data_IF_908631234081
#
_entry.id   IF_908631234081
#
_cell.length_a   1.000
_cell.length_b   1.000
_cell.length_c   1.000
_cell.angle_alpha   90.00
_cell.angle_beta   90.00
_cell.angle_gamma   90.00
#
_symmetry.space_group_name_H-M   'P 1'
#
loop_
_entity.id
_entity.type
_entity.pdbx_description
1 polymer ?
#
# COMPACT_ATOMS: atom_id res chain seq x y z
N UNK A 1 14.76 -18.47 -15.92
CA UNK A 1 14.14 -18.12 -14.77
C UNK A 1 13.68 -17.10 -14.92
N UNK A 2 12.60 -17.30 -14.25
CA UNK A 2 11.17 -15.87 -14.17
C UNK A 2 11.43 -14.72 -13.79
N UNK A 3 12.27 -14.27 -12.82
CA UNK A 3 12.41 -13.48 -12.36
C UNK A 3 13.41 -12.20 -13.06
N UNK A 4 14.31 -13.03 -13.69
CA UNK A 4 15.43 -12.25 -14.99
C UNK A 4 14.30 -11.81 -16.40
N UNK A 5 13.30 -12.61 -16.85
CA UNK A 5 12.63 -12.13 -17.51
C UNK A 5 11.64 -10.85 -17.17
N UNK A 6 11.14 -11.04 -15.83
CA UNK A 6 10.56 -10.02 -15.13
C UNK A 6 10.97 -8.55 -15.38
N UNK A 7 12.51 -8.56 -14.99
CA UNK A 7 13.59 -7.54 -14.70
C UNK A 7 14.08 -6.93 -16.25
N UNK A 8 13.75 -7.64 -16.91
CA UNK A 8 14.62 -7.51 -18.54
C UNK A 8 13.58 -6.61 -18.87
N UNK A 9 12.11 -6.65 -18.87
CA UNK A 9 10.41 -6.11 -19.08
C UNK A 9 10.60 -5.08 -18.31
N UNK A 10 11.23 -4.91 -16.83
CA UNK A 10 11.25 -4.14 -16.39
C UNK A 10 11.91 -2.16 -16.47
N UNK A 11 13.38 -3.37 -17.00
CA UNK A 11 14.60 -2.03 -18.34
C UNK A 11 13.89 -1.48 -18.69
N UNK A 12 13.28 -2.38 -20.11
CA UNK A 12 12.47 -1.92 -21.06
C UNK A 12 11.96 -1.14 -20.78
N UNK A 13 11.09 -0.96 -20.10
CA UNK A 13 9.65 0.06 -19.14
C UNK A 13 10.68 1.23 -18.69
N UNK A 14 11.59 0.96 -17.94
CA UNK A 14 12.19 2.32 -17.66
C UNK A 14 13.34 2.82 -19.04
N UNK A 15 13.98 2.67 -19.67
CA UNK A 15 14.75 2.83 -20.70
C UNK A 15 13.38 3.69 -21.86
N UNK A 16 12.18 3.31 -22.10
CA UNK A 16 11.44 3.96 -22.72
C UNK A 16 10.46 5.53 -21.81
N UNK A 17 10.10 5.41 -20.41
CA UNK A 17 10.30 6.55 -19.42
C UNK A 17 11.23 7.56 -19.34
N UNK A 18 12.34 7.05 -19.61
CA UNK A 18 13.94 7.96 -18.95
C UNK A 18 14.99 7.31 -19.76
N UNK A 19 15.45 7.88 -21.50
CA UNK A 19 16.58 7.55 -22.12
C UNK A 19 18.00 7.65 -21.39
N UNK A 20 17.94 7.94 -20.04
CA UNK A 20 19.18 7.97 -19.35
C UNK A 20 19.44 7.29 -18.48
N UNK A 21 18.44 6.11 -18.49
CA UNK A 21 18.07 5.63 -17.22
C UNK A 21 19.58 4.58 -16.11
N UNK A 22 19.43 4.90 -15.02
CA UNK A 22 20.73 4.34 -14.14
C UNK A 22 20.55 2.87 -14.10
N UNK A 23 19.40 2.24 -14.06
CA UNK A 23 19.39 1.52 -13.23
C UNK A 23 18.07 1.19 -11.95
N UNK A 24 18.21 2.62 -11.46
CA UNK A 24 17.49 2.99 -10.30
C UNK A 24 15.80 3.17 -10.96
N UNK A 25 15.36 1.88 -9.88
CA UNK A 25 14.16 2.06 -10.07
C UNK A 25 12.74 2.23 -8.73
N UNK A 26 11.84 2.05 -8.36
CA UNK A 26 10.69 2.08 -7.74
C UNK A 26 10.31 1.11 -7.57
N UNK A 27 10.03 0.25 -6.16
CA UNK A 27 9.60 -0.38 -5.58
C UNK A 27 8.33 -0.27 -4.32
N UNK A 28 7.80 -1.57 -4.85
CA UNK A 28 6.92 -1.39 -3.63
C UNK A 28 7.23 -2.49 -2.59
N UNK A 29 7.38 -2.92 -1.13
CA UNK A 29 7.51 -3.75 -0.59
C UNK A 29 6.81 -3.95 0.96
N UNK A 30 6.24 -4.66 1.12
CA UNK A 30 5.17 -5.21 2.39
C UNK A 30 5.86 -6.85 2.96
N UNK A 31 5.36 -6.46 4.11
CA UNK A 31 6.27 -8.36 4.25
C UNK A 31 4.65 -8.69 4.71
N UNK A 32 4.56 -10.02 4.37
CA UNK A 32 3.15 -10.86 4.82
C UNK A 32 3.84 -12.11 5.63
N UNK A 33 2.58 -12.31 6.15
CA UNK A 33 3.02 -14.10 7.01
C UNK A 33 1.77 -15.10 7.25
N UNK A 34 1.99 -16.34 7.54
CA UNK A 34 1.60 -17.18 7.06
C UNK A 34 0.20 -17.32 7.97
N UNK A 35 0.15 -17.17 8.88
CA UNK A 35 -0.71 -16.24 10.36
C UNK A 35 -0.98 -15.33 10.14
N UNK A 36 -2.19 -14.63 10.69
CA UNK A 36 -2.44 -13.32 10.85
C UNK A 36 -2.13 -12.65 12.22
N UNK A 37 -0.97 -11.64 12.06
CA UNK A 37 -0.24 -11.01 13.15
C UNK A 37 1.01 -11.67 13.39
N UNK A 38 1.69 -11.11 14.36
CA UNK A 38 3.49 -11.83 14.18
C UNK A 38 3.61 -12.95 14.93
N UNK A 39 2.46 -13.89 15.14
CA UNK A 39 2.69 -15.09 16.01
C UNK A 39 2.93 -16.38 14.71
N UNK A 40 3.07 -15.97 13.45
CA UNK A 40 3.56 -17.00 12.38
C UNK A 40 4.95 -17.11 12.32
N UNK A 41 5.56 -18.21 12.56
CA UNK A 41 6.90 -18.39 11.89
C UNK A 41 7.20 -18.25 10.77
N UNK A 42 6.49 -18.20 9.86
CA UNK A 42 6.79 -18.06 8.18
C UNK A 42 6.52 -16.58 7.66
N UNK A 43 7.34 -16.16 7.68
CA UNK A 43 7.28 -14.28 6.95
C UNK A 43 8.14 -14.21 5.61
N UNK A 44 7.25 -13.89 4.67
CA UNK A 44 7.39 -13.93 3.08
C UNK A 44 7.62 -12.27 2.79
N UNK A 45 8.58 -12.03 1.84
CA UNK A 45 8.91 -10.70 1.05
C UNK A 45 9.11 -10.63 -0.23
N UNK A 46 8.81 -9.40 -0.54
CA UNK A 46 8.05 -9.69 -2.33
C UNK A 46 8.80 -8.33 -2.55
N UNK A 47 9.92 -8.03 -3.32
CA UNK A 47 9.83 -7.04 -4.49
C UNK A 47 9.22 -6.71 -5.47
N UNK A 48 7.73 -5.48 -5.61
CA UNK A 48 7.32 -5.45 -6.41
C UNK A 48 7.81 -3.92 -7.52
N UNK A 49 8.31 -4.32 -8.65
CA UNK A 49 8.35 -2.96 -9.53
C UNK A 49 6.91 -1.99 -9.38
N UNK A 50 7.09 -0.92 -9.54
CA UNK A 50 6.15 0.02 -9.06
C UNK A 50 5.35 0.42 -10.50
N UNK A 51 6.21 1.09 -11.44
CA UNK A 51 5.14 1.18 -12.74
C UNK A 51 4.21 -0.29 -13.47
N UNK A 52 5.49 -1.30 -13.57
CA UNK A 52 4.72 -2.46 -14.10
C UNK A 52 3.89 -3.72 -13.63
N UNK A 53 3.94 -3.02 -11.90
CA UNK A 53 3.68 -4.24 -11.09
C UNK A 53 4.25 -5.74 -11.31
N UNK A 54 5.27 -5.49 -11.91
CA UNK A 54 5.80 -6.96 -12.12
C UNK A 54 6.49 -7.35 -10.43
N UNK A 55 6.42 -8.72 -10.37
CA UNK A 55 7.33 -8.82 -8.79
C UNK A 55 8.81 -9.42 -9.82
N UNK A 56 9.69 -8.25 -9.02
CA UNK A 56 11.31 -9.12 -9.55
C UNK A 56 12.19 -9.81 -8.36
N UNK A 57 11.75 -10.15 -7.51
CA UNK A 57 12.38 -11.10 -6.04
C UNK A 57 11.50 -11.06 -5.22
N UNK A 58 11.49 -12.39 -4.74
CA UNK A 58 10.86 -12.89 -3.55
C UNK A 58 11.91 -13.85 -2.41
N UNK A 59 11.36 -14.00 -0.85
CA UNK A 59 12.06 -15.19 -0.19
C UNK A 59 11.14 -15.12 0.62
N UNK A 60 10.68 -16.21 1.03
CA UNK A 60 10.23 -17.16 2.69
C UNK A 60 11.27 -17.12 3.68
N UNK A 61 10.87 -16.68 4.82
CA UNK A 61 11.94 -17.12 5.76
C UNK A 61 10.81 -17.60 7.11
N UNK A 62 11.58 -18.61 8.08
CA UNK A 62 10.86 -19.57 8.53
C UNK A 62 12.20 -19.32 9.85
N UNK A 63 11.69 -19.02 10.80
CA UNK A 63 12.32 -19.29 12.15
C UNK A 63 12.29 -20.64 13.17
N UNK A 64 11.50 -21.65 12.20
CA UNK A 64 11.10 -22.60 13.15
C UNK A 64 11.22 -24.11 12.02
N UNK A 65 11.59 -25.18 12.88
CA UNK A 65 11.77 -26.10 11.81
C UNK A 65 10.71 -27.29 12.95
N UNK A 66 9.83 -27.58 12.18
CA UNK A 66 9.12 -28.92 13.05
C UNK A 66 10.09 -30.18 13.25
N UNK A 67 11.01 -30.85 12.26
CA UNK A 67 11.46 -31.38 12.20
C UNK A 67 12.73 -31.40 13.97
N UNK A 68 13.12 -30.34 13.86
CA UNK A 68 14.46 -29.68 14.95
C UNK A 68 13.08 -30.31 16.07
N UNK A 69 11.83 -29.48 16.24
CA UNK A 69 11.36 -29.53 17.52
C UNK A 69 11.13 -30.70 18.12
N UNK A 70 10.77 -31.75 17.05
CA UNK A 70 9.90 -33.19 17.55
C UNK A 70 10.70 -34.44 17.43
N UNK A 71 11.83 -34.06 16.50
CA UNK A 71 13.43 -34.96 16.28
C UNK A 71 14.32 -35.09 17.96
N UNK A 72 15.02 -36.27 17.68
CA UNK A 72 15.98 -36.59 18.51
C UNK A 72 16.79 -35.56 19.11
N UNK A 73 16.99 -35.25 20.47
CA UNK A 73 18.01 -34.48 20.89
C UNK A 73 19.41 -34.64 20.99
N UNK A 74 20.59 -34.03 21.26
CA UNK A 74 22.11 -34.14 21.32
C UNK A 74 21.78 -34.96 22.87
N UNK A 75 22.13 -36.21 22.84
CA UNK A 75 22.09 -37.28 23.99
C UNK A 75 21.54 -38.60 23.47
N UNK A 76 20.56 -38.34 22.62
CA UNK A 76 19.37 -39.41 22.25
C UNK A 76 20.66 -40.42 21.47
N UNK A 77 20.31 -41.95 20.98
CA UNK A 77 21.17 -42.77 20.28
C UNK A 77 21.08 -42.56 18.70
N UNK A 78 19.97 -41.83 18.44
CA UNK A 78 19.68 -42.04 16.68
C UNK A 78 19.97 -40.55 16.71
N UNK A 79 20.76 -39.58 17.11
CA UNK A 79 20.55 -38.05 17.23
C UNK A 79 21.72 -38.06 16.07
N UNK A 80 22.64 -38.87 16.16
CA UNK A 80 23.96 -38.50 14.74
C UNK A 80 23.06 -38.64 13.08
N UNK A 81 22.21 -39.93 13.46
CA UNK A 81 21.86 -40.47 12.29
C UNK A 81 20.56 -39.14 11.82
N UNK A 82 20.12 -38.73 12.52
CA UNK A 82 18.80 -38.39 12.14
C UNK A 82 19.88 -37.03 11.79
N UNK A 83 20.17 -36.45 12.49
CA UNK A 83 21.27 -35.48 12.17
C UNK A 83 21.83 -35.12 10.85
N UNK A 84 22.23 -36.12 10.42
CA UNK A 84 23.70 -36.24 9.32
C UNK A 84 22.04 -36.25 7.77
N UNK A 85 20.76 -36.92 8.03
CA UNK A 85 19.82 -36.79 6.94
C UNK A 85 18.68 -35.93 7.16
N UNK A 86 18.81 -35.22 8.24
CA UNK A 86 17.89 -33.63 8.50
C UNK A 86 18.05 -32.14 7.65
N UNK A 87 16.96 -32.30 7.24
CA UNK A 87 16.88 -30.91 6.38
C UNK A 87 16.31 -30.04 7.10
N UNK A 88 17.33 -29.21 7.74
CA UNK A 88 16.20 -28.21 8.60
C UNK A 88 15.48 -26.97 7.96
N UNK A 89 14.18 -26.57 8.33
CA UNK A 89 13.67 -25.73 7.75
C UNK A 89 13.28 -24.17 8.58
N UNK A 90 14.41 -24.24 9.10
CA UNK A 90 14.93 -22.75 9.69
C UNK A 90 15.91 -22.37 8.74
N UNK A 91 15.95 -21.07 8.39
CA UNK A 91 16.26 -20.29 7.83
C UNK A 91 16.68 -19.08 8.19
N UNK A 92 16.17 -18.44 9.77
CA UNK A 92 16.39 -17.34 10.07
C UNK A 92 16.20 -17.33 11.49
N UNK A 93 17.13 -17.00 12.27
CA UNK A 93 17.50 -16.47 13.62
C UNK A 93 16.34 -15.58 14.26
N UNK A 94 15.35 -14.72 13.13
CA UNK A 94 14.91 -13.74 13.47
C UNK A 94 13.59 -13.72 13.88
N UNK A 95 13.16 -13.24 15.08
CA UNK A 95 12.09 -13.04 16.04
C UNK A 95 10.73 -12.70 14.40
N UNK A 96 9.51 -13.30 14.59
CA UNK A 96 8.51 -12.95 13.03
C UNK A 96 8.06 -11.41 13.08
N UNK A 97 8.14 -10.40 14.06
CA UNK A 97 8.40 -9.26 14.10
C UNK A 97 9.70 -8.43 13.15
N UNK A 98 10.51 -9.38 13.15
CA UNK A 98 11.99 -8.72 12.35
C UNK A 98 12.06 -9.07 10.87
N UNK A 99 11.42 -10.63 10.64
CA UNK A 99 11.09 -11.33 9.44
C UNK A 99 11.17 -10.08 8.23
N UNK A 100 10.21 -9.30 8.55
CA UNK A 100 10.20 -8.18 7.33
C UNK A 100 11.30 -7.68 6.66
N UNK A 101 12.05 -7.13 7.60
CA UNK A 101 13.58 -6.32 8.10
C UNK A 101 14.34 -7.53 7.86
N UNK A 102 14.31 -7.91 7.58
CA UNK A 102 15.25 -9.29 7.05
C UNK A 102 15.69 -9.80 6.13
N UNK A 103 14.59 -9.87 5.54
CA UNK A 103 13.72 -10.47 4.05
C UNK A 103 13.92 -9.28 3.40
N UNK A 104 13.79 -7.99 3.25
CA UNK A 104 14.43 -6.73 2.93
C UNK A 104 15.59 -6.39 2.65
N UNK A 105 16.49 -6.61 3.52
CA UNK A 105 17.68 -6.46 3.43
C UNK A 105 18.72 -7.88 2.24
N UNK A 106 17.66 -9.18 2.46
CA UNK A 106 18.27 -10.14 1.66
C UNK A 106 17.95 -9.57 0.17
N UNK A 107 16.72 -9.45 -0.05
CA UNK A 107 16.53 -9.14 -1.43
C UNK A 107 16.83 -7.71 -1.87
N UNK A 108 17.03 -6.49 -1.28
CA UNK A 108 17.71 -5.43 -1.84
C UNK A 108 19.52 -5.72 -2.24
N UNK A 109 20.10 -6.59 -0.74
CA UNK A 109 21.48 -6.36 -1.23
C UNK A 109 21.75 -7.30 -2.04
N UNK A 110 21.15 -8.67 -3.14
CA UNK A 110 21.26 -9.10 -4.03
C UNK A 110 20.79 -8.61 -5.40
N UNK A 111 19.87 -7.71 -5.60
CA UNK A 111 19.30 -7.25 -6.43
C UNK A 111 20.60 -6.61 -7.96
N UNK A 112 20.93 -6.14 -7.37
CA UNK A 112 22.61 -5.66 -8.11
C UNK A 112 23.14 -7.14 -9.35
N UNK A 113 23.32 -8.07 -8.09
CA UNK A 113 24.02 -9.64 -8.51
C UNK A 113 23.07 -9.69 -9.45
N UNK A 114 21.50 -9.83 -8.86
CA UNK A 114 20.70 -11.06 -9.62
C UNK A 114 19.80 -10.18 -10.69
N UNK A 115 19.94 -9.21 -10.99
CA UNK A 115 18.95 -8.31 -11.62
C UNK A 115 19.57 -7.10 -12.38
N UNK A 116 20.75 -6.54 -11.79
CA UNK A 116 21.54 -5.24 -12.50
C UNK A 116 20.59 -4.37 -12.36
N UNK A 117 19.79 -4.11 -10.92
CA UNK A 117 19.01 -3.36 -10.78
C UNK A 117 19.25 -2.70 -9.01
N UNK A 118 19.16 -1.30 -8.90
CA UNK A 118 18.92 -0.89 -7.52
C UNK A 118 17.59 -0.51 -7.06
N UNK A 119 16.71 -0.43 -6.10
CA UNK A 119 15.75 -0.18 -5.45
C UNK A 119 16.16 0.95 -4.75
N UNK A 120 15.90 2.10 -5.51
CA UNK A 120 16.36 3.32 -4.70
C UNK A 120 15.13 3.98 -4.49
N UNK A 121 13.64 4.05 -4.48
CA UNK A 121 12.57 4.60 -4.32
C UNK A 121 11.59 3.47 -3.56
N UNK A 122 11.59 3.31 -2.45
CA UNK A 122 10.86 2.00 -1.66
C UNK A 122 9.10 2.44 -1.17
N UNK A 123 8.46 2.58 -1.66
CA UNK A 123 6.82 2.97 -1.28
C UNK A 123 6.46 1.61 -0.48
N UNK A 124 6.52 1.69 0.58
CA UNK A 124 5.76 1.10 1.77
C UNK A 124 4.89 1.68 2.53
N UNK A 125 3.98 0.93 3.15
CA UNK A 125 3.63 1.62 4.59
C UNK A 125 4.02 1.86 5.79
N UNK A 126 3.12 3.00 6.76
CA UNK A 126 4.45 3.83 7.98
C UNK A 126 5.19 2.70 8.60
N UNK A 127 5.81 1.82 8.60
CA UNK A 127 7.01 1.01 9.44
C UNK A 127 7.74 1.51 8.55
N UNK A 128 9.16 2.43 9.30
CA UNK A 128 10.22 2.73 9.19
C UNK A 128 11.14 2.02 9.58
N UNK A 129 10.96 0.92 10.52
CA UNK A 129 11.91 -0.24 10.84
C UNK A 129 12.76 -0.66 9.55
N UNK A 130 12.22 -1.23 8.29
CA UNK A 130 12.50 -1.65 6.99
C UNK A 130 13.26 -1.04 6.55
N UNK A 131 12.95 0.59 6.20
CA UNK A 131 13.67 2.20 5.28
C UNK A 131 14.83 1.74 6.29
N UNK A 132 15.03 2.35 7.45
CA UNK A 132 15.88 2.36 8.55
C UNK A 132 17.26 1.49 8.36
N UNK A 133 16.97 0.48 8.54
CA UNK A 133 17.83 -0.93 8.07
C UNK A 133 18.40 -1.07 6.85
N UNK A 134 17.68 -0.88 5.75
CA UNK A 134 18.00 -0.86 4.74
C UNK A 134 18.97 0.42 4.85
N UNK A 135 18.71 1.46 4.78
CA UNK A 135 20.03 2.51 5.26
C UNK A 135 21.45 2.55 5.60
N UNK A 136 21.14 1.94 7.15
CA UNK A 136 22.19 1.45 8.09
C UNK A 136 23.12 0.15 7.63
N UNK A 137 22.34 -0.84 6.41
CA UNK A 137 23.45 -1.80 5.94
C UNK A 137 24.07 -1.46 4.70
N UNK A 138 23.79 0.05 4.34
CA UNK A 138 24.40 0.73 3.35
C UNK A 138 24.27 -0.53 1.79
N UNK A 139 23.08 -0.74 1.29
CA UNK A 139 23.34 -1.57 0.32
C UNK A 139 23.65 -1.66 -0.82
N UNK A 140 23.83 -0.63 -1.08
CA UNK A 140 24.08 0.64 -2.27
C UNK A 140 25.29 1.29 -2.27
N UNK A 141 25.76 1.54 -1.11
CA UNK A 141 27.05 2.64 -0.88
C UNK A 141 26.51 3.72 -0.89
N UNK A 142 27.29 4.66 -2.25
CA UNK A 142 27.07 5.89 -2.57
C UNK A 142 25.10 6.75 -3.18
N UNK A 143 24.68 5.55 -3.06
CA UNK A 143 23.19 5.52 -4.00
C UNK A 143 22.36 5.63 -2.78
N UNK A 144 22.01 6.75 -2.68
CA UNK A 144 20.80 6.61 -1.26
C UNK A 144 19.80 6.12 -1.76
N UNK A 145 18.86 5.28 -0.68
CA UNK A 145 17.79 4.65 -0.80
C UNK A 145 16.45 6.56 -0.30
N UNK A 146 15.42 6.39 -0.59
CA UNK A 146 14.65 7.48 -0.36
C UNK A 146 12.65 6.55 -0.35
N UNK A 147 12.55 6.79 1.29
CA UNK A 147 11.13 6.10 1.51
C UNK A 147 10.14 7.11 0.98
N UNK A 148 9.09 6.34 -0.01
CA UNK A 148 8.17 7.37 -0.26
C UNK A 148 6.52 6.45 0.60
N UNK A 149 6.07 7.15 0.97
CA UNK A 149 4.46 6.92 1.95
C UNK A 149 3.18 6.03 1.07
N UNK A 150 2.80 5.47 1.06
CA UNK A 150 1.55 4.78 0.66
C UNK A 150 0.46 5.60 1.04
N UNK A 151 -0.19 6.40 0.03
CA UNK A 151 -1.32 7.14 0.41
C UNK A 151 -2.32 7.01 0.85
N UNK A 152 -3.12 5.38 0.88
CA UNK A 152 -4.21 5.14 1.66
C UNK A 152 -3.69 4.84 2.65
N UNK A 153 -2.51 4.47 3.17
CA UNK A 153 -2.34 4.42 4.36
C UNK A 153 -2.21 5.45 5.46
N UNK A 154 -1.57 6.67 4.60
CA UNK A 154 -1.56 7.91 5.07
C UNK A 154 -2.95 8.46 5.68
N UNK A 155 -3.63 8.42 4.82
CA UNK A 155 -5.12 8.53 4.46
C UNK A 155 -6.00 7.84 5.92
N UNK A 156 -5.75 6.90 6.45
CA UNK A 156 -5.95 6.14 7.39
C UNK A 156 -5.51 6.87 8.99
N UNK A 157 -4.54 7.13 8.50
CA UNK A 157 -3.74 7.77 9.68
C UNK A 157 -4.63 8.53 10.61
N UNK A 158 -5.58 9.51 9.74
CA UNK A 158 -6.59 10.45 9.94
C UNK A 158 -7.56 10.00 10.84
N UNK A 159 -7.92 9.14 10.43
CA UNK A 159 -9.28 8.51 10.77
C UNK A 159 -8.83 7.93 12.83
N UNK A 160 -7.57 7.11 12.20
CA UNK A 160 -6.73 6.37 13.71
C UNK A 160 -6.39 7.44 14.56
N UNK A 161 -6.38 8.64 14.17
CA UNK A 161 -5.69 9.84 15.15
C UNK A 161 -7.11 10.49 15.85
N UNK A 162 -8.20 10.58 14.90
CA UNK A 162 -9.34 10.88 15.85
C UNK A 162 -9.80 10.28 16.22
N UNK A 163 -10.06 8.80 16.14
CA UNK A 163 -10.58 7.75 17.01
C UNK A 163 -10.24 7.70 18.17
N UNK A 164 -8.45 7.55 18.03
CA UNK A 164 -7.61 7.83 19.70
C UNK A 164 -8.32 8.93 20.61
N UNK A 165 -8.19 9.89 19.46
CA UNK A 165 -8.63 11.36 20.29
C UNK A 165 -9.52 11.01 21.03
N UNK A 166 -10.56 10.97 20.78
CA UNK A 166 -12.15 10.54 20.93
C UNK A 166 -11.95 9.46 22.17
N UNK A 167 -11.54 8.42 22.01
CA UNK A 167 -11.21 7.43 23.12
C UNK A 167 -10.30 7.67 24.02
N UNK A 168 -8.70 8.66 24.16
CA UNK A 168 -8.52 8.98 24.81
C UNK A 168 -8.00 10.45 25.92
N UNK A 169 -9.31 10.97 25.74
CA UNK A 169 -9.63 12.22 25.97
C UNK A 169 -10.21 12.63 27.23
N UNK A 170 -9.28 12.83 28.37
CA UNK A 170 -10.88 12.73 29.59
C UNK A 170 -11.88 13.86 29.15
N UNK A 171 -11.80 14.63 28.19
CA UNK A 171 -12.77 15.62 27.89
C UNK A 171 -13.80 14.37 26.93
N UNK A 172 -15.35 15.03 26.63
CA UNK A 172 -16.28 14.32 25.89
C UNK A 172 -15.89 15.16 24.47
N UNK A 173 -15.32 14.57 23.65
CA UNK A 173 -14.78 14.84 22.34
C UNK A 173 -15.82 14.43 21.13
N UNK A 174 -16.53 12.84 21.95
CA UNK A 174 -17.60 12.25 21.02
C UNK A 174 -19.03 12.80 20.91
N UNK A 175 -19.41 12.08 19.74
CA UNK A 175 -21.14 12.38 19.95
C UNK A 175 -22.08 13.44 19.30
N UNK A 176 -23.14 13.23 19.36
CA UNK A 176 -24.00 14.50 18.74
C UNK A 176 -23.07 15.93 18.97
N UNK A 177 -23.28 16.74 17.69
CA UNK A 177 -22.47 18.19 17.60
C UNK A 177 -20.76 18.07 18.17
N UNK A 178 -20.64 16.76 18.10
CA UNK A 178 -19.11 17.22 17.96
C UNK A 178 -18.45 16.27 17.28
N UNK A 179 -17.12 15.53 17.73
CA UNK A 179 -16.62 14.03 16.52
C UNK A 179 -18.06 12.72 16.75
N UNK A 180 -18.67 12.32 15.51
CA UNK A 180 -19.38 11.44 15.34
C UNK A 180 -18.38 10.85 14.56
N UNK A 181 -18.57 9.33 14.50
CA UNK A 181 -18.01 8.21 13.71
C UNK A 181 -18.35 8.43 12.05
N UNK A 182 -19.30 8.73 11.97
CA UNK A 182 -19.57 9.58 10.93
C UNK A 182 -18.81 10.69 10.07
N UNK A 183 -19.04 11.67 11.47
CA UNK A 183 -17.62 12.60 10.81
C UNK A 183 -16.40 12.70 10.31
N UNK A 184 -15.77 11.83 11.56
CA UNK A 184 -14.12 11.61 11.40
C UNK A 184 -14.39 10.33 10.05
N UNK A 185 -15.14 9.52 9.57
CA UNK A 185 -14.99 9.02 8.30
C UNK A 185 -14.85 9.88 7.29
N UNK A 186 -15.58 11.08 7.19
CA UNK A 186 -15.85 12.27 6.25
C UNK A 186 -14.55 12.81 6.15
N UNK A 187 -13.81 13.28 7.63
CA UNK A 187 -12.64 13.87 7.27
C UNK A 187 -11.52 13.60 6.93
N UNK A 188 -11.58 12.07 7.49
CA UNK A 188 -10.64 10.96 7.25
C UNK A 188 -10.53 10.96 4.96
N UNK A 189 -12.01 11.28 4.81
CA UNK A 189 -11.74 11.46 3.43
C UNK A 189 -11.63 12.76 3.03
N UNK A 190 -12.11 13.66 3.20
CA UNK A 190 -11.53 15.03 2.69
C UNK A 190 -9.94 14.84 2.87
N UNK A 191 -9.47 14.67 4.21
CA UNK A 191 -7.79 14.44 3.83
C UNK A 191 -7.11 13.71 3.04
N UNK A 192 -7.95 12.30 2.38
CA UNK A 192 -7.56 11.62 1.17
C UNK A 192 -7.69 12.65 0.07
N UNK A 193 -8.54 13.05 0.26
CA UNK A 193 -8.77 14.53 -1.38
C UNK A 193 -7.61 15.34 -1.70
N UNK A 194 -7.91 15.99 -0.01
CA UNK A 194 -6.32 16.60 -0.33
C UNK A 194 -5.27 16.41 -0.80
N UNK A 195 -4.82 14.89 -0.19
CA UNK A 195 -3.44 14.70 -0.99
C UNK A 195 -3.50 14.39 -2.20
N UNK A 196 -4.63 13.88 -2.52
CA UNK A 196 -5.07 12.55 -3.66
C UNK A 196 -4.66 14.19 -4.96
N UNK A 197 -5.73 15.12 -4.59
CA UNK A 197 -5.81 16.45 -6.29
C UNK A 197 -4.82 17.30 -6.22
N UNK A 198 -3.68 17.08 -4.89
CA UNK A 198 -2.48 17.78 -5.58
C UNK A 198 -1.11 17.25 -4.95
N UNK A 199 -0.97 16.18 -5.71
CA UNK A 199 -0.11 15.20 -5.13
C UNK A 199 1.25 15.42 -5.86
N UNK A 200 1.52 16.62 -6.34
CA UNK A 200 2.54 17.63 -6.78
C UNK A 200 3.25 18.39 -6.18
N UNK A 201 2.67 18.67 -5.38
CA UNK A 201 3.04 20.03 -4.57
C UNK A 201 2.50 19.92 -3.08
N UNK A 202 3.48 19.66 -2.31
CA UNK A 202 3.53 20.20 -0.65
C UNK A 202 3.15 21.04 -0.36
N UNK A 203 3.20 22.29 -0.60
CA UNK A 203 2.64 23.56 -0.47
C UNK A 203 1.11 23.74 -0.67
N UNK A 204 0.82 22.76 -1.64
CA UNK A 204 -0.93 22.85 -2.28
C UNK A 204 -1.05 21.71 -1.39
N UNK A 205 -0.99 20.47 -1.11
CA UNK A 205 -1.24 19.45 -0.41
C UNK A 205 -1.37 20.27 1.11
N UNK A 206 -0.74 20.87 1.78
CA UNK A 206 -0.52 21.56 2.90
C UNK A 206 -1.71 22.65 3.12
N UNK A 207 -1.72 23.12 2.17
CA UNK A 207 -2.91 24.44 2.34
C UNK A 207 -4.28 23.15 2.10
N UNK A 208 -4.41 22.82 1.43
CA UNK A 208 -5.62 22.03 1.49
C UNK A 208 -5.88 21.22 2.47
N UNK A 209 -5.12 20.31 3.29
CA UNK A 209 -5.34 19.74 4.24
C UNK A 209 -6.05 21.07 5.43
N UNK A 210 -4.88 22.15 5.69
CA UNK A 210 -5.46 23.14 6.93
C UNK A 210 -6.72 23.89 6.91
N UNK A 211 -6.80 23.82 4.90
CA UNK A 211 -8.69 24.36 4.62
C UNK A 211 -9.49 23.44 4.60
N UNK A 212 -9.02 21.96 4.77
CA UNK A 212 -10.02 21.51 5.19
C UNK A 212 -11.08 21.59 7.03
N UNK A 213 -9.64 21.93 7.63
CA UNK A 213 -9.62 22.01 9.15
C UNK A 213 -10.14 23.40 9.39
N UNK A 214 -10.18 24.47 8.74
CA UNK A 214 -10.53 26.00 8.94
C UNK A 214 -11.93 25.92 8.44
N UNK A 215 -12.15 24.58 7.83
CA UNK A 215 -13.63 25.15 7.06
C UNK A 215 -14.70 24.33 7.48
N UNK A 216 -14.23 22.93 8.42
CA UNK A 216 -14.97 22.12 9.65
C UNK A 216 -14.94 22.25 10.75
N UNK A 217 -14.11 23.60 11.34
CA UNK A 217 -13.97 24.57 12.29
C UNK A 217 -15.00 26.10 12.42
N UNK A 218 -15.29 26.70 10.89
CA UNK A 218 -15.63 27.90 10.58
C UNK A 218 -17.58 27.94 11.30
N UNK A 219 -17.33 28.82 11.73
CA UNK A 219 -18.79 29.20 12.07
C UNK A 219 -19.58 30.45 11.68
N UNK A 220 -20.71 30.66 11.37
CA UNK A 220 -21.78 31.96 10.95
C UNK A 220 -20.80 33.32 11.65
N UNK A 221 -20.29 33.06 13.01
CA UNK A 221 -19.71 34.29 13.40
C UNK A 221 -18.25 34.21 13.49
N UNK A 222 -17.59 33.45 13.36
CA UNK A 222 -16.34 33.27 12.34
C UNK A 222 -15.45 32.56 11.68
N UNK A 223 -16.06 33.14 10.52
CA UNK A 223 -16.12 32.23 9.10
C UNK A 223 -14.59 32.10 8.53
N UNK A 224 -14.20 30.78 8.34
CA UNK A 224 -12.89 30.85 8.54
C UNK A 224 -12.76 30.01 6.63
N UNK A 225 -12.92 30.64 5.50
CA UNK A 225 -12.55 30.45 4.23
C UNK A 225 -11.40 30.78 3.49
N UNK A 226 -10.22 31.22 3.99
CA UNK A 226 -9.37 32.21 3.70
C UNK A 226 -8.18 31.04 2.94
N UNK A 227 -7.76 29.76 3.22
CA UNK A 227 -7.19 28.51 3.06
C UNK A 227 -8.14 27.80 2.03
N UNK A 228 -9.52 27.79 1.57
CA UNK A 228 -10.41 27.25 0.38
C UNK A 228 -10.20 27.64 -0.91
N UNK A 229 -9.87 26.84 -1.92
CA UNK A 229 -10.10 26.91 -3.00
C UNK A 229 -11.10 28.17 -3.68
N UNK A 230 -10.71 29.29 -4.75
CA UNK A 230 -11.41 29.96 -5.32
C UNK A 230 -12.08 29.69 -6.19
N UNK A 231 -12.98 30.69 -6.69
CA UNK A 231 -13.90 30.37 -7.74
C UNK A 231 -15.29 29.78 -7.69
N UNK A 232 -16.24 29.58 -8.92
CA UNK A 232 -17.49 28.92 -8.82
C UNK A 232 -17.23 27.61 -8.33
N UNK A 233 -17.15 26.78 -9.33
CA UNK A 233 -16.39 25.26 -8.81
C UNK A 233 -15.95 25.33 -7.53
N UNK A 234 -15.46 25.86 -6.91
CA UNK A 234 -14.87 25.93 -5.76
C UNK A 234 -16.07 24.71 -4.61
N UNK A 235 -15.07 23.75 -3.76
CA UNK A 235 -15.84 22.81 -2.71
C UNK A 235 -16.22 23.83 -2.10
N UNK A 236 -15.52 24.85 -1.62
CA UNK A 236 -16.36 25.76 -0.60
C UNK A 236 -17.24 26.53 -1.00
N UNK A 237 -18.88 26.08 -0.50
CA UNK A 237 -19.60 26.80 -1.22
C UNK A 237 -19.65 28.59 -0.69
N UNK A 238 -18.72 28.93 0.47
CA UNK A 238 -18.96 30.35 0.54
C UNK A 238 -18.32 31.34 -0.29
N UNK A 239 -16.92 30.38 -0.54
CA UNK A 239 -15.92 30.97 -1.51
C UNK A 239 -16.60 31.15 -3.06
N UNK A 240 -17.24 30.06 -3.50
CA UNK A 240 -18.65 29.75 -4.71
C UNK A 240 -19.17 31.09 -4.70
N UNK A 241 -20.03 31.30 -3.68
CA UNK A 241 -21.00 31.95 -3.61
C UNK A 241 -20.58 33.56 -3.74
N UNK A 242 -19.58 33.97 -2.81
CA UNK A 242 -18.92 35.42 -3.29
C UNK A 242 -18.54 35.09 -4.42
N UNK A 243 -18.22 34.59 -5.40
CA UNK A 243 -17.99 34.60 -6.91
C UNK A 243 -19.54 34.38 -8.06
N UNK A 244 -20.34 34.31 -7.46
CA UNK A 244 -21.33 33.98 -8.03
C UNK A 244 -22.67 35.09 -7.47
N UNK A 245 -22.12 35.71 -6.80
CA UNK A 245 -23.27 36.94 -6.06
C UNK A 245 -24.47 36.24 -5.01
N UNK A 246 -24.60 35.09 -5.35
CA UNK A 246 -25.40 33.99 -4.29
C UNK A 246 -25.19 34.38 -2.60
N UNK A 247 -25.88 34.52 -2.02
CA UNK A 247 -25.92 34.64 -0.41
C UNK A 247 -24.96 33.52 0.18
N UNK A 248 -23.88 33.51 1.04
CA UNK A 248 -23.43 32.40 1.14
C UNK A 248 -24.41 31.32 2.33
N UNK A 249 -24.32 30.29 1.90
CA UNK A 249 -24.70 28.98 2.80
C UNK A 249 -24.17 29.01 4.08
N UNK A 250 -25.51 28.68 5.23
CA UNK A 250 -24.91 28.70 6.84
C UNK A 250 -24.09 28.06 7.19
N UNK A 251 -22.91 27.93 7.64
CA UNK A 251 -21.93 26.95 8.10
C UNK A 251 -22.96 25.58 8.92
N UNK A 252 -22.53 24.40 8.23
CA UNK A 252 -22.97 23.19 8.59
C UNK A 252 -22.33 22.28 9.23
N UNK A 253 -21.40 22.56 9.74
CA UNK A 253 -21.07 21.97 11.09
C UNK A 253 -20.31 23.05 12.13
N UNK A 254 -21.31 22.71 13.14
CA UNK A 254 -21.00 23.35 14.67
C UNK A 254 -20.21 22.70 15.71
N UNK A 255 -19.11 22.62 15.71
CA UNK A 255 -17.91 21.99 16.51
C UNK A 255 -17.85 22.96 17.42
N UNK A 256 -18.36 22.49 18.98
CA UNK A 256 -17.50 23.49 20.02
C UNK A 256 -16.21 23.77 19.90
N UNK A 257 -15.65 25.29 20.25
CA UNK A 257 -13.89 25.54 20.12
C UNK A 257 -13.61 24.33 21.11
N UNK A 258 -13.24 23.65 22.49
CA UNK A 258 -12.70 23.10 22.71
C UNK A 258 -12.58 21.57 21.80
N UNK A 259 -13.50 21.22 20.81
CA UNK A 259 -13.23 19.85 20.23
C UNK A 259 -12.29 20.39 18.78
N UNK A 260 -12.76 21.76 18.02
CA UNK A 260 -11.84 22.48 16.96
C UNK A 260 -10.34 22.62 17.46
N UNK A 261 -9.70 23.16 19.19
CA UNK A 261 -8.55 23.55 19.48
C UNK A 261 -7.75 21.65 19.66
N UNK A 262 -8.80 20.84 19.88
CA UNK A 262 -8.36 19.74 20.04
C UNK A 262 -7.83 18.93 18.68
N UNK A 263 -8.80 19.52 17.80
CA UNK A 263 -8.12 18.51 16.30
C UNK A 263 -7.08 19.22 15.56
N UNK A 264 -6.99 20.59 16.22
CA UNK A 264 -5.80 21.08 15.12
C UNK A 264 -4.48 20.73 15.71
N UNK A 265 -3.52 20.09 16.39
CA UNK A 265 -2.32 19.15 16.47
C UNK A 265 -2.50 18.20 15.36
N UNK A 266 -3.91 17.40 15.46
CA UNK A 266 -3.63 16.21 14.49
C UNK A 266 -3.28 16.99 12.74
N UNK A 267 -4.09 18.32 12.58
CA UNK A 267 -3.69 18.59 11.66
C UNK A 267 -2.83 19.32 11.18
N UNK A 268 -1.77 19.93 12.05
CA UNK A 268 -0.16 19.88 11.89
C UNK A 268 -0.01 18.86 11.92
N UNK A 269 0.37 18.00 12.46
CA UNK A 269 1.33 16.65 12.44
C UNK A 269 0.98 16.15 11.20
N UNK A 270 0.00 15.94 10.92
CA UNK A 270 -0.43 15.31 9.28
C UNK A 270 -0.54 16.27 8.02
N UNK A 271 0.14 17.28 8.26
CA UNK A 271 0.48 18.68 7.41
C UNK A 271 1.76 18.49 7.33
N UNK A 272 2.88 18.21 8.10
CA UNK A 272 4.19 18.28 7.91
C UNK A 272 4.66 18.34 6.77
N UNK A 273 5.38 19.17 6.24
CA UNK A 273 6.25 19.19 4.96
C UNK A 273 7.01 17.43 4.48
N UNK A 274 7.87 17.22 5.76
CA UNK A 274 8.13 15.82 5.51
C UNK A 274 7.44 14.97 5.71
N UNK A 275 6.35 15.04 6.01
CA UNK A 275 5.28 13.78 5.76
C UNK A 275 4.90 13.86 4.26
N UNK A 276 4.23 14.95 3.60
CA UNK A 276 3.87 15.48 2.86
C UNK A 276 5.03 15.42 1.68
N UNK A 277 5.84 15.27 1.30
CA UNK A 277 6.75 15.26 0.47
C UNK A 277 7.03 13.69 0.17
N UNK A 278 6.86 12.63 0.96
CA UNK A 278 6.71 11.11 0.47
C UNK A 278 5.76 11.12 -0.01
N UNK A 279 4.25 11.84 -0.03
CA UNK A 279 3.24 11.29 -0.19
C UNK A 279 3.14 11.91 -1.96
N UNK A 280 3.94 12.51 -2.03
CA UNK A 280 4.29 12.74 -3.81
C UNK A 280 3.99 11.80 -4.73
N UNK A 281 3.34 12.25 -5.73
CA UNK A 281 2.76 11.29 -6.71
C UNK A 281 1.63 10.56 -6.65
N UNK A 282 1.14 10.60 -5.28
CA UNK A 282 -0.13 9.48 -4.76
C UNK A 282 0.12 8.01 -4.68
N UNK A 283 1.63 7.58 -4.49
CA UNK A 283 1.60 6.64 -4.51
C UNK A 283 1.21 5.56 -4.01
N UNK A 284 0.70 4.37 -3.78
CA UNK A 284 0.23 3.25 -2.97
C UNK A 284 0.41 1.97 -3.08
N UNK A 285 1.00 1.05 -2.08
CA UNK A 285 1.64 -0.29 -2.57
C UNK A 285 0.02 -1.57 -2.44
N UNK A 286 -0.63 -1.40 -2.99
CA UNK A 286 -2.13 -1.59 -3.79
C UNK A 286 -1.26 -2.88 -4.24
N UNK A 287 -0.58 -2.88 -5.32
CA UNK A 287 0.22 -4.48 -5.89
C UNK A 287 0.49 -5.32 -4.89
N UNK A 288 1.40 -4.96 -3.57
CA UNK A 288 1.63 -5.78 -2.77
C UNK A 288 0.12 -6.76 -1.98
N UNK A 289 -0.61 -5.46 -1.35
CA UNK A 289 -2.09 -5.75 -1.17
C UNK A 289 -2.57 -6.95 -2.17
N UNK A 290 -2.35 -7.00 -3.23
CA UNK A 290 -3.15 -7.91 -4.69
C UNK A 290 -2.41 -8.62 -4.66
N UNK A 291 -0.45 -9.25 -4.58
CA UNK A 291 -0.16 -10.13 -4.09
C UNK A 291 -0.21 -10.86 -3.24
N UNK A 292 -0.31 -10.71 -2.06
CA UNK A 292 -1.22 -11.30 -0.92
C UNK A 292 -2.05 -11.95 -0.79
N UNK A 293 -3.10 -12.27 -1.50
CA UNK A 293 -4.38 -12.18 -1.75
C UNK A 293 -4.02 -13.40 -2.73
N UNK A 294 -3.01 -13.28 -3.78
CA UNK A 294 -2.98 -14.32 -5.16
C UNK A 294 -2.66 -15.35 -3.82
N UNK A 295 -1.27 -15.10 -3.12
CA UNK A 295 -0.60 -16.14 -2.35
C UNK A 295 -1.45 -17.11 -1.28
N UNK A 296 -1.91 -16.01 -0.03
CA UNK A 296 -2.63 -16.50 0.27
C UNK A 296 -4.17 -17.42 0.00
N UNK A 297 -4.41 -17.22 -1.44
CA UNK A 297 -5.05 -18.04 -1.99
C UNK A 297 -4.55 -19.08 -2.42
N UNK A 298 -3.61 -19.46 -2.57
CA UNK A 298 -3.07 -20.77 -2.57
C UNK A 298 -2.34 -21.45 -1.25
N UNK A 299 -2.54 -20.82 -0.05
CA UNK A 299 -1.79 -20.71 1.09
C UNK A 299 -2.55 -21.00 2.05
N UNK A 300 -4.15 -21.24 2.15
CA UNK A 300 -5.24 -20.35 3.63
C UNK A 300 -4.23 -20.28 4.78
N UNK A 301 -4.48 -19.25 5.17
CA UNK A 301 -3.80 -18.73 6.69
C UNK A 301 -4.08 -19.63 8.33
N UNK A 302 -5.21 -20.63 7.55
CA UNK A 302 -6.27 -21.27 8.65
C UNK A 302 -5.17 -22.71 8.85
N UNK A 303 -4.39 -23.04 7.76
CA UNK A 303 -4.21 -24.24 7.62
C UNK A 303 -2.80 -24.19 8.57
N UNK A 304 -2.06 -25.62 8.60
CA UNK A 304 -0.91 -25.75 8.81
C UNK A 304 0.89 -25.77 7.76
N UNK A 305 1.34 -25.11 7.72
CA UNK A 305 2.33 -25.30 6.35
C UNK A 305 4.12 -25.26 6.67
N UNK A 306 4.32 -26.31 6.09
CA UNK A 306 5.67 -26.07 6.14
C UNK A 306 6.77 -25.07 5.66
N UNK A 307 7.99 -24.72 5.56
CA UNK A 307 8.64 -23.67 4.97
C UNK A 307 8.31 -24.50 2.97
N UNK A 308 8.04 -25.38 2.81
CA UNK A 308 8.58 -25.77 2.05
C UNK A 308 7.01 -25.77 1.10
N UNK A 309 5.90 -25.74 1.49
CA UNK A 309 5.00 -25.48 0.96
C UNK A 309 5.06 -24.07 0.57
N UNK A 310 5.23 -22.98 1.61
CA UNK A 310 4.82 -21.97 1.45
C UNK A 310 6.30 -21.41 0.24
N UNK A 311 7.44 -21.61 0.21
CA UNK A 311 7.91 -21.58 -0.86
C UNK A 311 7.21 -21.95 -2.16
N UNK A 312 6.44 -23.02 -2.29
CA UNK A 312 5.83 -23.68 -3.41
C UNK A 312 4.92 -22.93 -4.00
N UNK A 313 3.89 -22.28 -2.66
CA UNK A 313 3.30 -21.78 -3.03
C UNK A 313 3.19 -20.37 -3.64
N UNK A 314 4.32 -19.80 -3.13
CA UNK A 314 5.07 -18.41 -3.57
C UNK A 314 5.69 -18.20 -4.93
N UNK A 315 6.37 -19.25 -5.41
CA UNK A 315 6.43 -19.48 -6.97
C UNK A 315 5.33 -19.87 -7.40
N UNK A 316 4.29 -20.56 -7.14
CA UNK A 316 3.44 -20.61 -7.94
C UNK A 316 2.39 -18.91 -8.17
N UNK A 317 2.27 -18.55 -7.07
CA UNK A 317 2.04 -16.99 -7.22
C UNK A 317 2.48 -16.18 -7.83
N UNK A 318 4.05 -15.84 -7.46
CA UNK A 318 4.75 -15.01 -8.32
C UNK A 318 4.45 -15.58 -10.29
N UNK A 319 4.39 -16.31 -10.37
CA UNK A 319 4.00 -17.20 -11.62
C UNK A 319 2.66 -16.50 -12.39
N UNK A 320 1.88 -16.74 -11.36
CA UNK A 320 0.47 -16.36 -11.56
C UNK A 320 0.21 -14.81 -11.78
N UNK A 321 1.25 -14.03 -11.14
CA UNK A 321 0.80 -12.83 -10.76
C UNK A 321 1.30 -12.03 -11.90
N UNK A 322 2.40 -12.53 -12.40
CA UNK A 322 3.60 -11.51 -13.94
C UNK A 322 2.97 -11.98 -14.97
N UNK A 323 2.74 -13.90 -14.91
CA UNK A 323 2.61 -14.01 -16.20
C UNK A 323 0.98 -14.77 -16.52
N UNK A 324 0.01 -14.58 -15.80
CA UNK A 324 -1.61 -15.34 -15.70
C UNK A 324 -1.74 -16.83 -15.25
N UNK A 325 -2.65 -17.23 -15.16
CA UNK A 325 -3.06 -18.50 -14.96
C UNK A 325 -2.52 -19.65 -16.07
N UNK A 326 -2.86 -19.38 -17.22
CA UNK A 326 -2.56 -20.14 -18.57
C UNK A 326 -0.77 -20.52 -18.27
N UNK A 327 -0.16 -19.39 -18.43
CA UNK A 327 0.98 -19.83 -18.65
C UNK A 327 1.64 -20.88 -17.22
N UNK A 328 1.58 -20.18 -16.31
CA UNK A 328 1.42 -20.56 -15.03
C UNK A 328 1.44 -21.68 -14.82
N UNK A 329 0.20 -22.63 -15.24
CA UNK A 329 -0.05 -23.70 -15.22
C UNK A 329 0.87 -24.73 -16.27
N UNK A 330 1.24 -24.25 -17.62
CA UNK A 330 1.92 -24.64 -18.35
C UNK A 330 3.28 -25.41 -17.80
N UNK A 331 3.85 -24.17 -17.47
CA UNK A 331 5.06 -24.06 -16.52
C UNK A 331 5.34 -25.48 -15.49
N UNK A 332 4.44 -24.82 -14.90
CA UNK A 332 4.52 -25.84 -12.98
C UNK A 332 4.17 -27.18 -14.04
N UNK A 333 3.07 -27.68 -14.56
CA UNK A 333 2.91 -28.83 -14.83
C UNK A 333 4.02 -29.52 -15.81
N UNK A 334 4.64 -28.86 -16.36
CA UNK A 334 6.10 -29.01 -17.35
C UNK A 334 7.18 -29.21 -16.27
N UNK A 335 7.38 -28.13 -15.62
CA UNK A 335 8.42 -28.58 -13.95
C UNK A 335 8.41 -29.50 -13.31
N UNK A 336 7.17 -30.52 -13.53
CA UNK A 336 6.98 -32.04 -12.69
C UNK A 336 6.94 -33.15 -13.42
N UNK A 337 6.87 -32.66 -14.75
CA UNK A 337 6.97 -34.25 -16.10
C UNK A 337 5.54 -33.89 -16.38
N UNK A 338 4.67 -33.22 -16.26
CA UNK A 338 3.35 -33.48 -16.45
C UNK A 338 2.89 -32.30 -17.62
N UNK A 339 1.65 -33.23 -18.43
CA UNK A 339 1.07 -32.47 -19.47
C UNK A 339 0.24 -31.75 -18.79
N UNK A 340 -0.66 -30.74 -19.22
CA UNK A 340 -1.55 -29.85 -18.40
C UNK A 340 -3.06 -30.55 -19.25
N UNK A 341 -3.81 -31.08 -18.51
CA UNK A 341 -5.01 -31.18 -19.26
C UNK A 341 -5.51 -30.38 -20.01
N UNK A 342 -6.28 -30.58 -21.09
CA UNK A 342 -7.53 -29.35 -22.12
C UNK A 342 -8.18 -28.80 -21.11
N UNK A 343 -9.06 -29.35 -20.01
CA UNK A 343 -9.65 -28.50 -19.32
C UNK A 343 -8.91 -27.42 -18.10
N UNK A 344 -7.72 -27.76 -17.71
CA UNK A 344 -6.84 -26.79 -17.13
C UNK A 344 -6.62 -25.93 -17.86
N UNK A 345 -5.90 -26.15 -18.95
CA UNK A 345 -5.79 -25.07 -19.51
C UNK A 345 -6.74 -23.89 -19.84
N UNK A 346 -7.56 -24.70 -20.63
CA UNK A 346 -8.89 -23.83 -20.83
C UNK A 346 -9.74 -23.13 -19.92
N UNK A 347 -9.33 -23.19 -18.25
CA UNK A 347 -9.98 -22.78 -17.32
C UNK A 347 -9.10 -21.84 -16.61
N UNK A 348 -7.82 -22.35 -16.87
CA UNK A 348 -6.40 -21.14 -17.09
C UNK A 348 -6.77 -20.12 -17.92
N UNK A 349 -7.14 -20.18 -18.88
CA UNK A 349 -7.26 -18.88 -19.93
C UNK A 349 -8.63 -17.76 -19.72
N UNK A 350 -9.72 -18.62 -19.13
CA UNK A 350 -10.79 -18.15 -18.59
C UNK A 350 -10.52 -17.25 -17.65
N UNK A 351 -9.51 -17.48 -16.64
CA UNK A 351 -9.17 -16.40 -15.03
C UNK A 351 -8.28 -15.91 -15.86
N UNK A 352 -7.58 -15.79 -16.88
CA UNK A 352 -6.95 -14.35 -17.82
C UNK A 352 -7.79 -13.69 -18.15
N UNK A 353 -8.57 -14.06 -19.17
CA UNK A 353 -9.62 -13.27 -19.57
C UNK A 353 -10.47 -12.23 -18.58
N UNK A 354 -11.00 -13.34 -17.26
CA UNK A 354 -12.02 -12.40 -16.66
C UNK A 354 -11.08 -11.16 -16.06
N UNK A 355 -9.78 -11.96 -15.83
CA UNK A 355 -8.70 -10.50 -14.99
C UNK A 355 -8.39 -9.69 -15.61
N UNK A 356 -8.33 -9.93 -16.81
CA UNK A 356 -8.29 -8.66 -17.85
C UNK A 356 -9.44 -8.09 -18.12
N UNK A 357 -10.51 -8.66 -18.37
CA UNK A 357 -11.67 -7.80 -18.54
C UNK A 357 -12.24 -7.02 -17.34
N UNK A 358 -11.61 -7.27 -15.91
CA UNK A 358 -12.22 -6.59 -14.57
C UNK A 358 -11.21 -5.32 -14.44
N UNK A 359 -9.49 -5.54 -15.07
CA UNK A 359 -8.83 -4.54 -15.24
C UNK A 359 -9.70 -3.51 -16.08
N UNK A 360 -9.63 -4.38 -17.59
CA UNK A 360 -10.43 -2.78 -18.21
C UNK A 360 -11.10 -2.56 -17.34
N UNK A 361 -12.21 -2.72 -17.06
CA UNK A 361 -13.85 -1.78 -16.64
C UNK A 361 -13.31 -0.99 -15.27
N UNK A 362 -12.39 -1.51 -14.67
CA UNK A 362 -11.84 -0.57 -13.09
C UNK A 362 -11.03 0.46 -13.35
N UNK A 363 -10.20 0.35 -14.95
CA UNK A 363 -9.16 1.49 -15.62
C UNK A 363 -10.46 2.90 -16.28
N UNK A 364 -11.43 2.02 -17.21
CA UNK A 364 -12.40 2.79 -17.70
C UNK A 364 -13.07 3.75 -16.76
N UNK A 365 -13.63 3.16 -15.64
CA UNK A 365 -14.40 3.46 -14.47
C UNK A 365 -13.16 4.68 -13.63
N UNK A 366 -12.37 4.87 -13.34
CA UNK A 366 -11.20 5.68 -12.94
C UNK A 366 -10.88 6.60 -14.26
N UNK A 367 -11.61 6.65 -15.64
CA UNK A 367 -11.03 7.36 -16.50
C UNK A 367 -12.23 8.59 -17.01
N UNK A 368 -13.27 7.60 -16.44
CA UNK A 368 -14.91 8.24 -16.46
C UNK A 368 -15.07 9.30 -15.40
N UNK A 369 -14.70 8.51 -14.33
CA UNK A 369 -14.20 9.36 -13.04
C UNK A 369 -13.55 10.74 -13.03
N UNK A 370 -12.33 10.78 -13.66
CA UNK A 370 -11.35 11.53 -14.15
C UNK A 370 -12.32 12.61 -15.07
N UNK A 371 -13.29 12.27 -16.03
CA UNK A 371 -13.27 13.33 -16.88
C UNK A 371 -14.66 13.76 -16.25
N UNK A 372 -15.63 13.35 -15.77
CA UNK A 372 -16.77 13.88 -14.67
C UNK A 372 -16.10 14.72 -13.72
N UNK A 373 -14.71 14.92 -13.36
CA UNK A 373 -14.59 16.04 -12.57
C UNK A 373 -13.98 17.04 -13.40
N UNK A 374 -13.86 17.08 -14.83
CA UNK A 374 -13.27 17.81 -15.67
C UNK A 374 -14.47 18.63 -16.34
N UNK A 375 -15.48 18.06 -16.52
CA UNK A 375 -16.95 18.42 -17.11
C UNK A 375 -17.50 19.35 -15.97
N UNK A 376 -17.67 20.98 -16.46
CA UNK A 376 -18.69 21.49 -15.81
C UNK A 376 -20.12 21.30 -16.16
N UNK A 377 -20.60 20.84 -15.03
CA UNK A 377 -21.80 20.67 -14.85
C UNK A 377 -22.66 21.31 -14.99
N UNK A 378 -23.42 21.43 -16.06
CA UNK A 378 -24.47 21.94 -16.73
C UNK A 378 -25.59 22.06 -15.99
N UNK A 379 -25.42 23.19 -15.33
CA UNK A 379 -26.58 23.95 -14.08
C UNK A 379 -27.68 24.71 -14.65
N UNK A 380 -28.25 24.13 -16.16
CA UNK A 380 -29.29 24.82 -16.58
C UNK A 380 -31.12 24.67 -16.34
N UNK A 381 -30.56 22.97 -15.37
CA UNK A 381 -32.01 22.35 -15.21
C UNK A 381 -32.12 22.24 -13.92
N UNK A 382 -30.74 22.81 -12.71
CA UNK A 382 -30.79 22.84 -11.44
C UNK A 382 -32.16 23.44 -10.70
N UNK A 383 -32.82 23.20 -10.43
CA UNK A 383 -34.28 24.37 -9.79
C UNK A 383 -33.74 23.82 -8.48
N UNK A 384 -33.49 24.91 -7.37
CA UNK A 384 -33.26 24.99 -5.80
C UNK A 384 -34.60 24.81 -5.15
N UNK A 385 -35.20 23.58 -4.86
CA UNK A 385 -36.03 23.10 -3.73
C UNK A 385 -36.90 22.32 -4.09
N UNK A 386 -36.84 21.41 -5.14
CA UNK A 386 -37.47 19.97 -5.37
C UNK A 386 -36.48 19.01 -4.38
N UNK A 387 -37.21 18.81 -2.90
CA UNK A 387 -37.41 17.83 -2.11
C UNK A 387 -38.70 17.14 -2.49
#
# INVERSE_FOLDING_TARGET
NFYAESASAVKATYKEMDQYFTRDITVCYDGTWHKRGHTSHIGVGAIIEYHTGLILDAVVLSNQCLGCQVGPKPGDADYACWLENHVCQKNTDSKSGRMEVEAAIILFSRSLSKHNLRYTTLVSDGDSATFSALVQENVYGLVPISKEECLNHVQKRMGTALRNLVQKSDKALGGKGRLTKALIDKLTDYYGWALRNNSDDVAAMRRAVMASYHHVTSTDEEPHHDLCPEGADSWCRHNASKITGVPPPKHSYKLPRYVADALLPIYERLSQASLLQRCLGAKTQNASESFHSVLWSLMPKEQHASLIAVETALHDAVLRYNAGCYRATQELASSVGLTPGHLAIQRAAEKDSLRLKKAKKRSLEKIERRQRKRVPKDTSSYAAGSF
#
